data_IF_675284247767
#
_entry.id   IF_675284247767
#
_cell.length_a   1.000
_cell.length_b   1.000
_cell.length_c   1.000
_cell.angle_alpha   90.00
_cell.angle_beta   90.00
_cell.angle_gamma   90.00
#
_symmetry.space_group_name_H-M   'P 1'
#
loop_
_entity.id
_entity.type
_entity.pdbx_description
1 polymer ?
#
# COMPACT_ATOMS: atom_id res chain seq x y z
N UNK A 1 0.29 22.61 2.75
CA UNK A 1 -1.28 22.15 2.85
C UNK A 1 -1.38 20.87 3.42
N UNK A 2 -2.16 20.39 4.45
CA UNK A 2 -2.21 19.51 5.58
C UNK A 2 -3.13 18.29 4.64
N UNK A 3 -4.03 17.57 4.97
CA UNK A 3 -4.71 16.65 4.76
C UNK A 3 -6.01 17.44 5.23
N UNK A 4 -7.31 16.96 4.27
CA UNK A 4 -8.39 17.92 4.26
C UNK A 4 -8.96 16.72 5.26
N UNK A 5 -9.92 17.07 6.45
CA UNK A 5 -10.91 16.55 7.26
C UNK A 5 -11.59 15.63 6.21
N UNK A 6 -12.19 15.84 5.24
CA UNK A 6 -12.85 14.85 4.31
C UNK A 6 -12.45 13.92 4.00
N UNK A 7 -11.20 14.12 3.84
CA UNK A 7 -9.90 13.07 3.68
C UNK A 7 -9.70 12.41 4.69
N UNK A 8 -9.63 12.61 5.75
CA UNK A 8 -9.07 12.12 7.24
C UNK A 8 -10.54 10.76 7.29
N UNK A 9 -11.71 11.82 7.21
CA UNK A 9 -12.66 10.74 7.37
C UNK A 9 -12.69 9.58 6.34
N UNK A 10 -12.77 9.84 5.16
CA UNK A 10 -12.87 8.77 3.78
C UNK A 10 -11.41 7.79 4.85
N UNK A 11 -10.87 8.24 4.49
CA UNK A 11 -9.54 7.01 5.24
C UNK A 11 -9.55 6.35 6.42
N UNK A 12 -10.10 7.10 7.56
CA UNK A 12 -10.32 6.57 8.65
C UNK A 12 -11.72 5.44 8.62
N UNK A 13 -12.29 5.43 7.74
CA UNK A 13 -13.81 4.89 7.56
C UNK A 13 -13.46 3.48 6.82
N UNK A 14 -12.81 4.06 6.13
CA UNK A 14 -11.82 3.04 4.69
C UNK A 14 -11.31 1.82 5.63
N UNK A 15 -10.58 2.00 6.56
CA UNK A 15 -9.29 1.47 7.32
C UNK A 15 -10.25 0.76 8.22
N UNK A 16 -11.83 0.84 8.43
CA UNK A 16 -12.25 0.57 10.10
C UNK A 16 -12.03 1.11 11.14
N UNK A 17 -10.98 2.21 11.12
CA UNK A 17 -10.24 2.76 12.46
C UNK A 17 -9.47 1.82 13.20
N UNK A 18 -8.47 1.25 12.22
CA UNK A 18 -7.56 0.48 12.45
C UNK A 18 -6.81 0.41 11.82
N UNK A 19 -4.86 0.00 11.83
CA UNK A 19 -4.03 -0.27 11.63
C UNK A 19 -3.90 -0.84 10.24
N UNK A 20 -3.68 -0.36 9.04
CA UNK A 20 -4.00 -1.23 7.75
C UNK A 20 -2.92 -2.79 7.79
N UNK A 21 -1.82 -2.41 8.47
CA UNK A 21 -0.57 -3.11 8.81
C UNK A 21 -0.79 -4.36 9.79
N UNK A 22 -1.47 -4.00 10.62
CA UNK A 22 -1.35 -4.86 12.10
C UNK A 22 -2.84 -5.36 12.42
N UNK A 23 -3.69 -4.63 12.31
CA UNK A 23 -5.24 -4.56 12.25
C UNK A 23 -5.63 -4.00 13.90
N UNK A 24 -4.42 -3.50 14.69
CA UNK A 24 -4.82 -2.87 15.96
C UNK A 24 -5.89 -1.66 15.65
N UNK A 25 -7.08 -1.74 16.27
CA UNK A 25 -8.15 -0.64 16.43
C UNK A 25 -7.26 0.50 17.48
N UNK A 26 -7.22 1.81 16.50
CA UNK A 26 -6.69 3.22 16.52
C UNK A 26 -7.61 3.63 17.24
N UNK A 27 -8.78 3.43 17.75
CA UNK A 27 -9.94 4.09 19.06
C UNK A 27 -9.04 4.34 20.07
N UNK A 28 -9.15 5.43 20.78
CA UNK A 28 -8.10 6.06 22.37
C UNK A 28 -7.10 5.84 21.83
N UNK A 29 -6.12 5.23 20.98
CA UNK A 29 -4.96 5.07 20.86
C UNK A 29 -4.01 6.16 19.66
N UNK A 30 -2.72 6.36 19.67
CA UNK A 30 -1.72 6.92 18.70
C UNK A 30 -2.04 6.43 17.91
N UNK A 31 -2.12 7.01 16.38
CA UNK A 31 -2.72 7.17 15.20
C UNK A 31 -1.92 8.01 14.21
N UNK A 32 -1.43 7.42 13.30
CA UNK A 32 -1.19 8.50 11.71
C UNK A 32 -1.75 8.13 10.70
N UNK A 33 -2.14 9.31 9.88
CA UNK A 33 -2.22 8.74 7.96
C UNK A 33 -1.14 8.73 7.49
N UNK A 34 -0.21 7.68 7.36
CA UNK A 34 1.20 7.75 6.80
C UNK A 34 0.95 7.73 5.15
N UNK A 35 1.71 8.45 4.71
CA UNK A 35 1.65 8.79 3.37
C UNK A 35 2.38 7.50 3.04
N UNK A 36 1.84 7.13 2.07
CA UNK A 36 2.57 6.08 1.15
C UNK A 36 3.79 6.54 0.47
N UNK A 37 3.27 7.39 -0.18
CA UNK A 37 4.57 8.22 -1.20
C UNK A 37 4.12 9.74 -0.41
N UNK A 38 5.72 9.36 0.45
CA UNK A 38 6.11 11.28 0.81
C UNK A 38 5.90 12.35 0.33
N UNK A 39 5.43 13.52 1.04
CA UNK A 39 5.17 14.95 0.43
C UNK A 39 6.81 15.66 0.24
N UNK A 40 7.72 14.73 0.29
CA UNK A 40 9.00 15.59 0.39
C UNK A 40 8.75 16.60 1.27
N UNK A 41 10.35 17.21 1.92
CA UNK A 41 10.02 18.71 2.56
C UNK A 41 10.00 19.64 1.09
N UNK A 42 9.44 20.41 2.24
CA UNK A 42 8.87 21.70 1.14
C UNK A 42 7.54 21.36 0.50
N UNK A 43 6.56 20.69 0.84
CA UNK A 43 5.43 20.18 0.00
C UNK A 43 5.49 19.10 -1.22
N UNK A 44 4.35 18.84 -1.79
CA UNK A 44 4.11 18.05 -3.47
C UNK A 44 2.94 18.71 -3.87
N UNK A 45 3.49 19.26 -5.30
CA UNK A 45 2.18 19.58 -6.11
C UNK A 45 1.50 18.43 -6.79
N UNK A 46 1.88 17.82 -6.37
CA UNK A 46 1.29 15.85 -7.56
C UNK A 46 -0.48 16.00 -6.56
N UNK A 47 -1.37 16.10 -7.96
CA UNK A 47 -2.85 16.19 -7.22
C UNK A 47 -3.15 14.86 -6.12
N UNK A 48 -2.42 13.87 -5.97
CA UNK A 48 -3.10 13.09 -5.05
C UNK A 48 -2.27 12.73 -3.94
N UNK A 49 -1.33 14.13 -4.16
CA UNK A 49 -0.01 13.23 -2.52
C UNK A 49 -0.98 13.58 -1.42
N UNK A 50 -1.78 14.02 -1.05
CA UNK A 50 -2.81 14.06 0.27
C UNK A 50 -4.59 13.03 -0.35
N UNK A 51 -4.56 12.69 -0.94
CA UNK A 51 -5.36 12.17 -1.12
C UNK A 51 -6.42 10.25 -0.75
N UNK A 52 -7.13 9.94 -0.90
CA UNK A 52 -7.02 8.79 0.16
C UNK A 52 -6.48 7.86 -0.45
N UNK A 53 -6.65 7.68 -2.01
CA UNK A 53 -5.46 6.13 -2.50
C UNK A 53 -3.94 6.60 -1.85
N UNK A 54 -3.13 7.01 -1.52
CA UNK A 54 -1.81 7.11 -1.14
C UNK A 54 -1.96 7.60 0.56
N UNK A 55 -3.16 7.50 1.71
CA UNK A 55 -3.09 7.29 2.54
C UNK A 55 -3.30 6.02 3.68
N UNK A 56 -2.85 5.87 4.25
CA UNK A 56 -3.47 4.43 5.23
C UNK A 56 -3.24 4.92 6.52
N UNK A 57 -3.94 4.23 7.36
CA UNK A 57 -3.98 4.39 8.94
C UNK A 57 -2.99 3.23 9.50
N UNK A 58 -2.52 3.63 10.43
CA UNK A 58 -1.22 2.99 11.49
C UNK A 58 -1.33 3.89 12.51
N UNK A 59 -0.90 2.58 13.03
CA UNK A 59 -0.92 3.06 15.05
C UNK A 59 0.51 3.16 14.82
N UNK A 60 0.79 4.25 16.02
CA UNK A 60 1.40 4.89 16.46
C UNK A 60 1.78 6.48 15.78
N UNK A 61 3.45 7.04 16.08
CA UNK A 61 4.05 7.83 15.53
C UNK A 61 4.98 8.21 14.71
N UNK A 62 5.67 8.55 14.17
CA UNK A 62 6.82 8.64 13.39
C UNK A 62 7.92 8.21 13.91
N UNK A 63 7.82 7.82 15.50
CA UNK A 63 9.04 7.61 16.81
C UNK A 63 8.11 5.97 17.08
N UNK A 64 7.35 5.85 17.02
CA UNK A 64 6.53 4.15 17.41
C UNK A 64 5.39 3.79 16.97
N UNK A 65 5.40 2.84 17.49
CA UNK A 65 4.29 1.51 16.47
C UNK A 65 4.75 1.09 15.21
N UNK A 66 3.54 1.42 14.28
CA UNK A 66 4.06 0.83 13.05
C UNK A 66 4.02 1.80 12.19
N UNK A 67 3.87 2.67 12.59
CA UNK A 67 4.11 4.04 11.84
C UNK A 67 5.78 4.52 11.71
N UNK A 68 6.54 4.11 12.71
CA UNK A 68 8.07 4.40 12.94
C UNK A 68 8.41 3.23 11.96
N UNK A 69 7.87 2.02 11.93
CA UNK A 69 9.01 0.62 11.42
C UNK A 69 8.66 1.22 9.95
N UNK A 70 7.33 1.83 9.30
CA UNK A 70 7.29 2.15 8.02
C UNK A 70 8.15 3.74 7.41
N UNK A 71 8.62 4.55 8.81
CA UNK A 71 9.47 5.72 8.50
C UNK A 71 10.68 5.11 8.14
N UNK A 72 11.62 4.04 8.48
CA UNK A 72 12.29 3.79 8.02
C UNK A 72 12.55 3.07 6.42
N UNK A 73 11.31 3.16 5.82
CA UNK A 73 11.04 2.40 4.40
C UNK A 73 11.97 1.36 3.66
N UNK A 74 11.90 0.29 5.08
CA UNK A 74 12.65 -0.69 4.63
C UNK A 74 11.84 -1.83 2.96
N UNK A 75 12.77 -2.67 2.86
CA UNK A 75 12.09 -3.06 1.68
C UNK A 75 10.40 -3.74 1.83
N UNK A 76 10.61 -4.48 2.98
CA UNK A 76 9.42 -5.10 3.62
C UNK A 76 8.22 -4.36 3.92
N UNK A 77 8.54 -3.16 4.04
CA UNK A 77 7.12 -2.22 4.05
C UNK A 77 7.01 -1.79 2.02
N UNK A 78 7.69 -1.32 1.70
CA UNK A 78 7.80 -1.38 -0.04
C UNK A 78 7.22 -2.40 -0.54
N UNK A 79 7.40 -4.01 0.14
CA UNK A 79 6.84 -4.86 -0.35
C UNK A 79 5.11 -5.15 -0.27
N UNK A 80 4.65 -4.27 0.59
CA UNK A 80 3.48 -4.77 1.10
C UNK A 80 2.91 -2.91 0.53
N UNK A 81 3.50 -2.66 -0.10
CA UNK A 81 2.61 -1.03 -0.87
C UNK A 81 2.42 -0.07 0.02
N UNK A 82 2.90 -0.70 1.49
CA UNK A 82 2.69 0.88 2.98
C UNK A 82 3.92 1.97 2.50
N UNK A 83 5.27 1.74 1.60
CA UNK A 83 5.77 2.76 1.02
C UNK A 83 6.52 2.61 -0.24
N UNK A 84 5.89 3.65 -1.23
CA UNK A 84 6.29 4.26 -2.22
C UNK A 84 7.10 4.74 -2.24
N UNK A 85 8.28 4.29 -3.80
CA UNK A 85 9.75 4.93 -3.39
C UNK A 85 9.20 6.20 -4.55
N UNK A 86 10.00 6.94 -4.05
CA UNK A 86 9.91 8.81 -4.61
C UNK A 86 10.50 8.85 -6.24
N UNK A 87 10.97 7.40 -7.09
CA UNK A 87 11.21 7.62 -8.26
C UNK A 87 10.86 5.57 -9.07
N UNK A 88 10.09 5.76 -10.11
CA UNK A 88 9.92 6.30 -11.15
C UNK A 88 8.13 7.05 -9.42
N UNK A 89 7.97 8.31 -10.73
CA UNK A 89 6.73 9.03 -10.10
C UNK A 89 5.43 8.06 -10.70
N UNK A 90 4.60 7.75 -9.77
CA UNK A 90 3.51 6.98 -9.58
C UNK A 90 2.37 7.03 -9.01
N UNK A 91 0.96 7.04 -9.75
CA UNK A 91 0.24 7.20 -8.80
C UNK A 91 0.01 6.15 -7.80
N UNK A 92 -0.33 6.39 -6.69
CA UNK A 92 -0.34 5.47 -5.44
C UNK A 92 -1.74 4.32 -5.59
N UNK A 93 -2.62 4.62 -6.51
CA UNK A 93 -3.68 4.26 -6.64
C UNK A 93 -3.32 2.74 -7.79
N UNK A 94 -2.51 3.11 -8.16
CA UNK A 94 -1.75 1.87 -9.44
C UNK A 94 -0.88 0.61 -8.77
N UNK A 95 -0.64 1.32 -7.30
CA UNK A 95 -0.02 0.41 -6.38
C UNK A 95 -1.18 -0.42 -5.17
N UNK A 96 -0.88 -1.77 -5.36
CA UNK A 96 -1.87 -2.22 -4.35
C UNK A 96 -0.95 -2.17 -3.34
N UNK A 97 -2.12 -2.21 -2.27
CA UNK A 97 -1.65 -2.16 -0.58
C UNK A 97 -2.52 -3.60 0.17
N UNK A 98 -1.64 -4.11 1.05
CA UNK A 98 -1.60 -5.36 2.02
C UNK A 98 -2.74 -4.62 3.44
N UNK A 99 -3.72 -4.94 3.60
CA UNK A 99 -4.25 -4.70 4.22
C UNK A 99 -4.97 -6.04 5.16
N UNK A 100 -4.40 -6.04 6.47
CA UNK A 100 -5.09 -7.18 7.52
C UNK A 100 -6.60 -7.03 7.09
N UNK A 101 -7.51 -8.26 7.18
CA UNK A 101 -8.93 -8.12 7.49
C UNK A 101 -9.10 -9.38 8.42
N UNK A 102 -9.94 -9.80 8.64
CA UNK A 102 -10.72 -10.73 9.63
C UNK A 102 -10.11 -12.35 8.62
N UNK A 103 -10.56 -12.16 7.31
CA UNK A 103 -9.66 -13.01 6.70
C UNK A 103 -8.31 -13.97 6.70
N UNK A 104 -7.13 -12.86 7.09
CA UNK A 104 -6.24 -12.70 7.12
C UNK A 104 -5.86 -11.30 6.24
N UNK A 105 -4.31 -11.42 5.96
CA UNK A 105 -3.57 -10.60 4.99
C UNK A 105 -4.82 -10.46 3.63
N UNK A 106 -5.26 -9.51 3.10
CA UNK A 106 -5.17 -9.66 1.27
C UNK A 106 -4.99 -8.00 0.64
N UNK A 107 -4.52 -8.54 -0.70
CA UNK A 107 -4.45 -7.36 -1.37
C UNK A 107 -4.66 -6.45 -1.95
N UNK A 108 -5.21 -4.91 -1.98
CA UNK A 108 -6.69 -4.31 -2.69
C UNK A 108 -6.04 -2.80 -3.11
N UNK A 109 -6.71 -2.38 -3.89
CA UNK A 109 -6.38 -1.11 -4.72
C UNK A 109 -6.82 0.17 -3.52
N UNK A 110 -6.40 1.01 -3.27
CA UNK A 110 -7.21 2.28 -3.13
C UNK A 110 -7.63 2.98 -3.60
N UNK A 111 -8.75 3.38 -3.97
CA UNK A 111 -9.29 3.94 -4.45
C UNK A 111 -9.21 5.77 -4.34
N UNK A 112 -9.30 6.40 -5.39
CA UNK A 112 -9.29 7.98 -4.88
C UNK A 112 -10.95 8.59 -4.29
N UNK A 113 -11.94 8.19 -4.32
CA UNK A 113 -12.97 8.16 -3.88
C UNK A 113 -12.90 7.45 -2.38
N UNK A 114 -11.86 6.86 -1.85
CA UNK A 114 -11.77 6.44 -0.54
C UNK A 114 -12.16 4.88 0.20
N UNK A 115 -12.59 4.61 -0.92
CA UNK A 115 -12.72 2.76 -1.06
C UNK A 115 -11.67 1.70 -1.30
N UNK A 116 -11.79 0.04 -1.29
CA UNK A 116 -11.13 -0.59 -1.87
C UNK A 116 -11.83 -1.23 -2.63
N UNK A 117 -11.06 -1.43 -3.73
CA UNK A 117 -11.32 -2.54 -4.99
C UNK A 117 -10.44 -3.89 -4.92
N UNK A 118 -10.90 -4.42 -5.31
CA UNK A 118 -10.02 -6.16 -5.50
C UNK A 118 -9.20 -5.89 -6.82
N UNK A 119 -10.11 -5.26 -8.11
CA UNK A 119 -9.42 -5.26 -9.22
C UNK A 119 -8.11 -3.60 -9.20
N UNK A 120 -7.49 -3.89 -10.03
CA UNK A 120 -6.48 -2.59 -10.38
C UNK A 120 -7.60 -1.58 -10.98
N UNK A 121 -7.44 -0.33 -11.00
CA UNK A 121 -8.04 0.61 -11.57
C UNK A 121 -8.37 0.29 -12.97
N UNK A 122 -9.15 0.58 -13.96
CA UNK A 122 -9.46 0.41 -15.28
C UNK A 122 -8.40 1.02 -16.43
N UNK A 123 -7.98 2.03 -16.02
CA UNK A 123 -7.10 3.04 -16.09
C UNK A 123 -5.35 3.02 -16.19
N UNK A 124 -5.52 1.57 -15.07
CA UNK A 124 -4.23 1.17 -14.89
C UNK A 124 -3.19 1.03 -16.11
N UNK A 125 -1.91 1.74 -16.79
CA UNK A 125 -1.11 1.48 -17.69
C UNK A 125 -1.31 0.04 -17.83
N UNK A 126 -1.49 -1.02 -18.63
CA UNK A 126 -0.82 -2.11 -18.88
C UNK A 126 0.22 -2.47 -18.31
N UNK A 127 0.39 -3.17 -17.24
CA UNK A 127 1.72 -3.65 -16.99
C UNK A 127 2.75 -4.15 -18.16
N UNK A 128 3.41 -3.07 -18.60
CA UNK A 128 4.83 -3.10 -19.70
C UNK A 128 5.41 -4.04 -19.62
N UNK A 129 5.62 -4.93 -18.75
CA UNK A 129 6.21 -6.34 -19.41
C UNK A 129 5.97 -6.57 -20.62
N UNK A 130 6.88 -5.93 -21.70
CA UNK A 130 6.62 -6.06 -22.81
C UNK A 130 7.10 -7.41 -23.16
N UNK A 131 7.17 -8.43 -22.61
CA UNK A 131 7.22 -9.89 -22.91
C UNK A 131 6.34 -10.65 -22.46
N UNK A 132 5.77 -10.95 -21.42
CA UNK A 132 4.51 -11.66 -20.94
C UNK A 132 2.84 -11.21 -20.44
N UNK A 133 1.96 -12.01 -21.04
CA UNK A 133 0.96 -12.58 -20.06
C UNK A 133 0.70 -12.87 -18.48
N UNK A 134 0.10 -12.00 -17.69
CA UNK A 134 0.76 -12.47 -16.52
C UNK A 134 0.05 -14.26 -15.83
N UNK A 135 1.32 -14.65 -15.37
CA UNK A 135 1.13 -15.92 -14.71
C UNK A 135 2.41 -16.46 -13.67
N UNK A 136 3.07 -16.15 -14.32
CA UNK A 136 4.82 -16.64 -13.93
C UNK A 136 5.62 -15.59 -13.01
N UNK A 137 6.10 -15.62 -11.66
CA UNK A 137 6.97 -15.15 -11.53
C UNK A 137 8.48 -15.03 -11.57
N UNK A 138 9.15 -13.61 -12.58
CA UNK A 138 10.62 -13.50 -12.55
C UNK A 138 11.24 -12.74 -11.44
N UNK A 139 12.54 -13.67 -11.55
CA UNK A 139 13.17 -13.13 -10.32
C UNK A 139 14.12 -11.81 -11.01
N UNK A 140 14.28 -11.89 -12.05
CA UNK A 140 14.97 -10.50 -12.86
C UNK A 140 14.82 -9.64 -13.27
N UNK A 141 13.80 -9.20 -13.84
CA UNK A 141 12.76 -8.01 -14.21
C UNK A 141 13.22 -6.74 -13.04
N UNK A 142 13.85 -5.63 -13.69
CA UNK A 142 13.71 -4.07 -13.22
C UNK A 142 12.63 -3.41 -13.29
N UNK A 143 11.68 -4.17 -13.58
CA UNK A 143 10.45 -3.31 -13.47
C UNK A 143 9.24 -4.29 -12.10
N UNK A 144 9.82 -4.81 -11.76
CA UNK A 144 8.86 -5.53 -10.51
C UNK A 144 9.52 -4.41 -9.10
N UNK A 145 9.68 -3.58 -9.37
CA UNK A 145 9.89 -2.31 -8.44
C UNK A 145 8.52 -2.02 -7.58
N UNK A 146 6.96 -1.83 -8.82
CA UNK A 146 6.28 -1.58 -9.09
C UNK A 146 4.99 -2.43 -8.54
N UNK A 147 5.53 -3.47 -8.29
CA UNK A 147 4.35 -4.64 -7.79
C UNK A 147 4.37 -5.31 -6.43
N UNK A 148 5.41 -4.56 -5.38
CA UNK A 148 6.10 -5.66 -4.43
C UNK A 148 6.71 -7.05 -5.02
N UNK A 149 7.29 -7.45 -3.95
CA UNK A 149 7.45 -8.70 -4.45
C UNK A 149 6.41 -9.51 -4.44
N UNK A 150 6.35 -10.25 -5.86
CA UNK A 150 5.52 -10.96 -5.78
C UNK A 150 5.67 -12.31 -5.04
N UNK A 151 4.60 -12.59 -3.84
CA UNK A 151 4.77 -13.51 -3.05
C UNK A 151 5.01 -15.00 -3.60
N UNK A 152 5.33 -15.36 -4.53
CA UNK A 152 6.24 -16.45 -5.24
C UNK A 152 6.92 -17.10 -4.60
N UNK A 153 7.31 -17.01 -3.63
CA UNK A 153 8.25 -18.02 -2.28
C UNK A 153 6.94 -18.22 -1.20
N UNK A 154 6.07 -17.70 -0.80
CA UNK A 154 4.83 -18.17 0.30
C UNK A 154 4.17 -19.23 -0.51
N UNK A 155 4.09 -19.69 -2.25
CA UNK A 155 2.85 -20.87 -2.39
C UNK A 155 3.98 -21.83 -2.73
N UNK A 156 5.45 -21.99 -2.60
CA UNK A 156 6.33 -22.79 -3.16
C UNK A 156 5.78 -24.12 -1.53
N UNK A 157 5.03 -23.54 -0.82
CA UNK A 157 4.67 -24.71 0.13
C UNK A 157 3.76 -25.43 0.19
N UNK A 158 2.82 -25.46 -1.26
CA UNK A 158 1.79 -26.24 -1.73
C UNK A 158 2.01 -26.99 -2.63
N UNK A 159 2.95 -27.44 -3.23
CA UNK A 159 3.35 -28.63 -4.05
C UNK A 159 4.11 -29.34 -3.55
N UNK A 160 3.86 -29.88 -2.06
CA UNK A 160 3.52 -31.56 -1.97
C UNK A 160 3.29 -31.94 -1.12
N UNK A 161 2.66 -33.23 -1.80
CA UNK A 161 1.54 -34.12 -1.00
C UNK A 161 -0.30 -33.76 -1.38
N UNK A 162 -0.25 -34.34 -2.39
CA UNK A 162 -1.40 -34.90 -3.03
C UNK A 162 -1.01 -35.56 -4.84
N UNK A 163 -0.37 -37.01 -4.63
CA UNK A 163 -0.98 -38.19 -5.50
C UNK A 163 -0.37 -37.69 -6.85
#
# INVERSE_FOLDING_TARGET
MSVSDKVRKLVLERDNHSCVCCGRSIIGQPYSLQHRRARKMGGSRLPWIDQPQNLITVYGSATTGCHARMESRGQADKSRGYVIPAWPEIDPRFIPVQVVTEFGPARVWLTPEGGLSNDPPADAPPAECGLHLVTDACPACLVCRLCGPCECELVAGWAREAS
#
